data_IF_062462532783
#
_entry.id   IF_062462532783
#
_cell.length_a   1.000
_cell.length_b   1.000
_cell.length_c   1.000
_cell.angle_alpha   90.00
_cell.angle_beta   90.00
_cell.angle_gamma   90.00
#
_symmetry.space_group_name_H-M   'P 1'
#
loop_
_entity.id
_entity.type
_entity.pdbx_description
1 polymer ?
#
# COMPACT_ATOMS: atom_id res chain seq x y z
N UNK A 1 -8.91 -68.80 41.57
CA UNK A 1 -9.83 -67.35 41.74
C UNK A 1 -8.32 -66.01 42.06
N UNK A 2 -8.20 -65.56 40.31
CA UNK A 2 -7.36 -64.75 40.02
C UNK A 2 -7.95 -63.46 39.81
N UNK A 3 -7.78 -62.26 40.64
CA UNK A 3 -7.74 -60.56 41.05
C UNK A 3 -6.88 -59.88 40.14
N UNK A 4 -7.27 -59.13 38.65
CA UNK A 4 -6.54 -58.55 38.18
C UNK A 4 -6.40 -57.37 38.52
N UNK A 5 -5.72 -56.08 38.67
CA UNK A 5 -5.76 -54.76 39.30
C UNK A 5 -5.83 -54.31 37.74
N UNK A 6 -6.71 -53.10 37.38
CA UNK A 6 -6.77 -52.08 36.87
C UNK A 6 -6.32 -51.10 37.35
N UNK A 7 -4.60 -50.55 36.93
CA UNK A 7 -3.60 -50.00 36.75
C UNK A 7 -4.36 -48.33 36.29
N UNK A 8 -4.93 -47.60 37.66
CA UNK A 8 -5.51 -46.10 37.26
C UNK A 8 -4.08 -45.30 36.29
N UNK A 9 -4.22 -44.81 35.49
CA UNK A 9 -3.30 -44.22 34.36
C UNK A 9 -3.55 -42.66 34.98
N UNK A 10 -2.36 -42.20 36.17
CA UNK A 10 -2.49 -40.73 36.73
C UNK A 10 -2.48 -39.80 35.48
N UNK A 11 -3.43 -38.70 34.56
CA UNK A 11 -3.46 -37.51 34.09
C UNK A 11 -2.22 -37.01 34.57
N UNK A 12 -1.26 -36.83 33.78
CA UNK A 12 -0.18 -35.91 33.41
C UNK A 12 -0.93 -34.09 33.50
N UNK A 13 -0.40 -33.24 34.54
CA UNK A 13 -1.38 -32.71 34.80
C UNK A 13 -0.77 -31.43 33.14
N UNK A 14 -1.52 -30.49 32.54
CA UNK A 14 -1.51 -29.78 31.70
C UNK A 14 -0.29 -28.52 31.80
N UNK A 15 0.74 -28.69 31.67
CA UNK A 15 1.14 -27.53 32.07
C UNK A 15 0.72 -26.31 31.45
N UNK A 16 0.74 -25.14 32.00
CA UNK A 16 -0.28 -24.14 31.87
C UNK A 16 0.74 -23.50 30.68
N UNK A 17 0.01 -23.12 29.05
CA UNK A 17 0.42 -22.40 28.54
C UNK A 17 1.20 -20.86 28.57
N UNK A 18 2.31 -21.23 27.96
CA UNK A 18 3.15 -19.96 28.26
C UNK A 18 3.37 -19.10 27.69
N UNK A 19 2.07 -18.68 27.46
CA UNK A 19 1.72 -17.67 26.19
C UNK A 19 2.18 -16.67 26.74
N UNK A 20 2.84 -15.38 26.22
CA UNK A 20 2.95 -14.27 26.51
C UNK A 20 2.48 -13.54 25.54
N UNK A 21 1.66 -12.59 25.77
CA UNK A 21 1.00 -11.44 24.58
C UNK A 21 2.16 -10.53 24.44
N UNK A 22 2.55 -10.16 23.29
CA UNK A 22 3.11 -8.91 22.40
C UNK A 22 2.20 -7.73 23.17
N UNK A 23 3.30 -6.18 23.46
CA UNK A 23 2.77 -4.77 23.67
C UNK A 23 2.56 -4.19 22.08
N UNK A 24 1.33 -4.01 22.74
CA UNK A 24 1.15 -2.54 21.21
C UNK A 24 2.36 -1.67 20.73
N UNK A 25 2.88 -2.02 19.86
CA UNK A 25 3.88 -1.25 19.36
C UNK A 25 2.57 0.41 19.47
N UNK A 26 4.24 1.48 20.21
CA UNK A 26 3.76 2.44 20.21
C UNK A 26 4.09 3.61 18.90
N UNK A 27 5.03 3.11 18.01
CA UNK A 27 5.26 3.71 16.60
C UNK A 27 4.38 3.06 15.63
N UNK A 28 3.68 3.84 15.09
CA UNK A 28 2.69 3.76 13.80
C UNK A 28 3.30 3.40 12.52
N UNK A 29 3.73 2.28 12.20
CA UNK A 29 4.41 1.89 10.42
C UNK A 29 3.48 1.49 9.79
N UNK A 30 3.40 1.87 8.76
CA UNK A 30 2.54 1.73 7.90
C UNK A 30 2.73 1.30 6.56
N UNK A 31 1.49 1.01 5.54
CA UNK A 31 2.01 0.83 3.95
C UNK A 31 0.89 1.24 3.35
N UNK A 32 1.30 1.76 2.41
CA UNK A 32 0.93 2.34 1.49
C UNK A 32 0.53 2.31 -0.17
N UNK A 33 -0.39 2.25 -0.98
CA UNK A 33 -0.53 2.20 -2.24
C UNK A 33 -0.73 3.76 -2.61
N UNK A 34 0.13 3.98 -3.78
CA UNK A 34 0.11 5.75 -4.97
C UNK A 34 -0.31 5.46 -5.54
N UNK A 35 -1.76 5.54 -6.06
CA UNK A 35 -2.38 5.30 -7.32
C UNK A 35 -2.48 7.42 -8.19
N UNK A 36 -1.93 7.12 -9.29
CA UNK A 36 -1.76 8.26 -10.25
C UNK A 36 -1.46 7.83 -11.79
N UNK A 37 -1.69 8.94 -12.41
CA UNK A 37 -1.11 8.76 -13.89
C UNK A 37 0.33 9.31 -13.65
N UNK A 38 1.33 9.09 -14.93
CA UNK A 38 2.44 9.32 -15.32
C UNK A 38 2.46 11.29 -14.47
N UNK A 39 3.07 11.66 -13.93
CA UNK A 39 3.39 13.06 -13.80
C UNK A 39 2.84 13.45 -12.74
N UNK A 40 1.81 12.90 -12.25
CA UNK A 40 1.00 13.13 -11.18
C UNK A 40 1.64 13.69 -9.70
N UNK A 41 2.99 12.94 -9.65
CA UNK A 41 3.73 13.91 -8.28
C UNK A 41 4.04 11.97 -7.21
N UNK A 42 3.45 11.00 -7.82
CA UNK A 42 3.77 9.86 -7.16
C UNK A 42 5.17 9.32 -6.32
N UNK A 43 6.21 9.52 -7.24
CA UNK A 43 7.81 9.57 -7.10
C UNK A 43 8.25 10.83 -5.94
N UNK A 44 7.56 11.96 -5.75
CA UNK A 44 7.45 13.11 -5.15
C UNK A 44 7.50 12.49 -4.07
N UNK A 45 5.69 12.19 -3.94
CA UNK A 45 5.33 11.68 -2.45
C UNK A 45 6.14 10.88 -1.85
N UNK A 46 6.28 9.91 -2.78
CA UNK A 46 7.59 8.89 -2.18
C UNK A 46 8.77 9.46 -1.03
N UNK A 47 9.33 10.23 -1.84
CA UNK A 47 10.67 10.69 -1.77
C UNK A 47 10.40 11.82 -0.23
N UNK A 48 9.20 12.39 0.29
CA UNK A 48 8.88 12.34 1.39
C UNK A 48 9.31 11.61 2.58
N UNK A 49 9.32 10.38 2.55
CA UNK A 49 9.39 9.61 3.72
C UNK A 49 10.68 9.77 3.98
N UNK A 50 10.60 9.87 5.50
CA UNK A 50 12.39 9.51 5.84
C UNK A 50 13.34 8.39 5.48
N UNK A 51 14.16 8.90 5.09
CA UNK A 51 15.11 7.97 4.69
C UNK A 51 15.08 6.74 3.96
N UNK A 52 14.45 6.53 2.80
CA UNK A 52 13.83 5.48 2.17
C UNK A 52 15.03 4.99 1.11
N UNK A 53 14.90 3.76 0.89
CA UNK A 53 15.10 2.63 -0.15
C UNK A 53 14.88 2.86 -1.51
N UNK A 54 14.68 3.40 -2.81
CA UNK A 54 14.37 3.85 -3.94
C UNK A 54 14.56 1.97 -4.59
N UNK A 55 13.59 1.01 -4.85
CA UNK A 55 13.61 -0.09 -5.76
C UNK A 55 13.33 -0.02 -7.14
N UNK A 56 13.16 0.94 -7.93
CA UNK A 56 13.08 1.84 -9.35
C UNK A 56 12.83 1.04 -10.32
N UNK A 57 12.12 0.43 -10.53
CA UNK A 57 11.22 -0.39 -12.09
C UNK A 57 11.24 0.39 -13.20
N UNK A 58 11.00 1.76 -13.00
CA UNK A 58 10.90 2.53 -13.90
C UNK A 58 11.73 3.33 -14.77
N UNK A 59 13.00 3.46 -13.95
CA UNK A 59 14.34 4.08 -14.13
C UNK A 59 14.30 5.91 -14.37
N UNK A 60 13.25 6.02 -13.58
CA UNK A 60 12.87 7.23 -13.39
C UNK A 60 13.24 8.08 -12.04
N UNK A 61 13.57 7.34 -10.92
CA UNK A 61 13.10 8.31 -9.69
C UNK A 61 14.65 8.68 -9.53
N UNK A 62 15.53 8.84 -10.16
CA UNK A 62 16.66 9.39 -9.63
C UNK A 62 15.94 11.32 -9.87
N UNK A 63 15.38 10.96 -10.75
CA UNK A 63 15.28 12.75 -11.39
C UNK A 63 14.53 13.41 -10.38
N UNK A 64 14.04 12.55 -9.21
CA UNK A 64 13.32 13.10 -8.14
C UNK A 64 14.05 13.00 -7.18
N UNK A 65 14.68 12.41 -6.82
CA UNK A 65 15.49 12.16 -5.54
C UNK A 65 16.82 13.28 -5.83
N UNK A 66 17.24 13.53 -7.03
CA UNK A 66 18.34 14.78 -7.17
C UNK A 66 17.45 16.03 -7.01
N UNK A 67 16.21 15.77 -6.50
CA UNK A 67 15.51 16.96 -5.71
C UNK A 67 15.66 17.60 -4.50
N UNK A 68 15.81 16.40 -3.43
CA UNK A 68 15.90 16.59 -2.22
C UNK A 68 17.02 15.39 -1.75
N UNK A 69 18.17 15.99 -2.10
CA UNK A 69 19.55 15.45 -1.39
C UNK A 69 19.36 14.91 0.38
N UNK A 70 19.45 16.27 0.44
CA UNK A 70 19.40 16.29 2.08
C UNK A 70 18.42 15.37 3.07
N UNK A 71 17.56 14.26 2.72
CA UNK A 71 16.85 13.13 2.27
C UNK A 71 17.54 11.64 2.98
N UNK A 72 18.65 11.93 1.90
CA UNK A 72 19.87 11.07 2.51
C UNK A 72 19.27 9.53 1.36
N UNK A 73 18.24 9.57 0.30
CA UNK A 73 17.45 8.70 0.20
C UNK A 73 18.74 7.40 -0.33
N UNK A 74 18.74 6.38 -0.72
CA UNK A 74 19.03 5.54 -1.43
C UNK A 74 18.57 5.04 -2.48
N UNK A 75 19.00 4.42 -3.91
CA UNK A 75 18.38 4.31 -5.00
C UNK A 75 19.21 2.83 -5.58
N UNK A 76 17.82 2.22 -5.74
CA UNK A 76 18.72 0.86 -6.91
C UNK A 76 17.62 0.56 -8.49
N UNK A 77 18.18 1.07 -9.18
CA UNK A 77 17.69 0.23 -10.44
C UNK A 77 17.22 -1.09 -10.64
N UNK A 78 16.08 -1.43 -10.91
CA UNK A 78 15.99 -2.93 -10.79
C UNK A 78 15.13 -3.19 -11.88
N UNK A 79 16.18 -4.49 -11.76
CA UNK A 79 16.37 -5.20 -13.71
C UNK A 79 15.75 -6.51 -13.16
N UNK A 80 15.61 -7.08 -12.28
CA UNK A 80 14.86 -8.53 -11.80
C UNK A 80 14.48 -8.67 -10.36
N UNK A 81 13.94 -9.36 -10.29
CA UNK A 81 13.41 -9.84 -8.84
C UNK A 81 14.21 -9.59 -7.71
N UNK A 82 15.37 -10.39 -7.83
CA UNK A 82 16.25 -10.31 -7.33
C UNK A 82 16.98 -8.96 -6.80
N UNK A 83 16.95 -8.20 -7.72
CA UNK A 83 17.30 -6.45 -7.17
C UNK A 83 16.52 -6.25 -5.50
N UNK A 84 15.05 -6.79 -6.36
CA UNK A 84 14.03 -6.03 -5.04
C UNK A 84 14.45 -7.06 -3.72
N UNK A 85 14.56 -8.25 -4.03
CA UNK A 85 15.06 -9.19 -3.02
C UNK A 85 16.46 -8.98 -2.25
N UNK A 86 17.46 -8.54 -2.79
CA UNK A 86 19.38 -7.63 -1.94
C UNK A 86 18.63 -6.74 -1.64
N UNK A 87 17.82 -6.10 -2.81
CA UNK A 87 17.56 -4.29 -2.00
C UNK A 87 16.89 -4.56 -0.83
N UNK A 88 15.92 -5.69 -0.54
CA UNK A 88 15.03 -5.44 0.83
C UNK A 88 15.77 -5.61 1.51
N UNK A 89 16.71 -7.11 1.66
CA UNK A 89 17.51 -7.87 2.48
C UNK A 89 18.47 -6.85 3.17
N UNK A 90 18.69 -6.23 2.03
CA UNK A 90 20.22 -4.99 2.30
C UNK A 90 19.32 -3.77 3.52
N UNK A 91 18.29 -3.36 3.15
CA UNK A 91 17.76 -2.26 4.12
C UNK A 91 16.99 -3.01 5.36
N UNK A 92 16.75 -4.00 5.61
CA UNK A 92 16.38 -4.38 6.52
C UNK A 92 17.56 -4.74 7.55
N UNK A 93 18.75 -4.35 6.73
CA UNK A 93 20.14 -5.19 7.89
C UNK A 93 20.63 -2.99 8.39
N UNK A 94 20.06 -2.12 7.35
CA UNK A 94 20.44 -0.98 7.96
C UNK A 94 19.40 -0.10 8.91
N UNK A 95 19.93 0.15 10.14
CA UNK A 95 19.11 0.41 10.93
C UNK A 95 18.23 2.25 10.79
N UNK A 96 19.09 2.63 10.19
CA UNK A 96 17.99 4.19 9.36
C UNK A 96 17.49 4.63 8.31
N UNK A 97 17.46 3.11 7.37
CA UNK A 97 16.78 2.98 6.19
C UNK A 97 15.31 2.89 6.76
N UNK A 98 14.30 3.75 6.91
CA UNK A 98 12.93 3.86 7.50
C UNK A 98 12.07 3.35 6.82
N UNK A 99 12.51 3.69 5.39
CA UNK A 99 10.87 3.59 3.94
C UNK A 99 11.33 2.64 2.96
N UNK A 100 10.69 1.34 2.20
CA UNK A 100 11.51 0.92 1.50
C UNK A 100 10.23 1.89 0.25
N UNK A 101 10.44 1.79 -0.50
CA UNK A 101 9.66 2.07 -1.80
C UNK A 101 9.59 1.41 -3.15
N UNK A 102 8.74 0.96 -3.63
CA UNK A 102 8.68 -0.03 -4.86
C UNK A 102 8.44 0.92 -5.83
N UNK A 103 8.60 1.40 -6.64
CA UNK A 103 8.67 2.29 -7.53
C UNK A 103 8.62 1.91 -9.32
N UNK A 104 7.69 0.59 -9.84
CA UNK A 104 6.23 1.17 -9.19
C UNK A 104 5.57 -0.79 -9.03
N UNK A 105 4.54 -0.67 -8.24
CA UNK A 105 3.83 -1.73 -8.72
C UNK A 105 3.59 -2.51 -9.28
N UNK A 106 3.08 -1.75 -10.89
CA UNK A 106 2.92 -2.44 -11.97
C UNK A 106 3.71 -3.11 -12.10
N UNK A 107 5.11 -3.06 -12.63
CA UNK A 107 5.90 -4.13 -12.77
C UNK A 107 6.25 -5.26 -12.04
N UNK A 108 5.84 -4.91 -10.75
CA UNK A 108 6.18 -5.96 -9.72
C UNK A 108 5.96 -7.40 -10.25
N UNK A 109 4.79 -7.78 -10.77
CA UNK A 109 3.81 -8.96 -11.03
C UNK A 109 4.74 -9.32 -11.78
N UNK A 110 5.03 -8.82 -13.12
CA UNK A 110 5.69 -9.20 -13.80
C UNK A 110 7.29 -10.01 -13.43
N UNK A 111 8.10 -9.00 -12.70
CA UNK A 111 9.20 -9.12 -12.19
C UNK A 111 8.79 -10.67 -11.87
N UNK A 112 7.95 -11.04 -10.53
CA UNK A 112 7.62 -11.65 -9.58
C UNK A 112 7.37 -13.43 -10.56
N UNK A 113 6.50 -13.27 -11.78
CA UNK A 113 6.47 -14.19 -12.91
C UNK A 113 7.92 -14.50 -13.48
N UNK A 114 8.30 -13.87 -13.84
CA UNK A 114 10.06 -14.01 -14.33
C UNK A 114 10.77 -14.89 -13.61
N UNK A 115 10.51 -14.55 -12.28
CA UNK A 115 11.46 -15.26 -11.39
C UNK A 115 11.14 -16.49 -11.02
N UNK A 116 9.45 -16.65 -10.65
CA UNK A 116 8.79 -17.86 -10.99
C UNK A 116 9.30 -18.74 -11.51
N UNK A 117 9.47 -18.12 -13.27
CA UNK A 117 9.58 -19.14 -14.30
C UNK A 117 11.27 -19.45 -14.08
N UNK A 118 12.02 -18.47 -13.10
CA UNK A 118 13.42 -18.98 -13.27
C UNK A 118 13.46 -20.05 -12.33
N UNK A 119 12.99 -20.09 -11.10
CA UNK A 119 13.02 -20.88 -9.76
C UNK A 119 12.42 -22.09 -10.32
N UNK A 120 11.22 -22.10 -11.19
CA UNK A 120 10.81 -23.84 -11.40
C UNK A 120 10.96 -24.40 -12.79
N UNK A 121 11.85 -23.57 -13.43
CA UNK A 121 11.98 -23.96 -14.68
C UNK A 121 10.91 -24.13 -15.94
N UNK A 122 9.53 -23.90 -15.34
CA UNK A 122 8.49 -23.34 -16.16
C UNK A 122 8.18 -22.33 -16.69
N UNK A 123 7.40 -22.49 -18.08
CA UNK A 123 7.17 -21.71 -19.18
C UNK A 123 6.20 -20.20 -19.08
N UNK A 124 4.52 -20.87 -18.27
CA UNK A 124 4.07 -20.46 -17.88
C UNK A 124 2.92 -20.83 -16.69
N UNK A 125 2.66 -20.14 -15.69
CA UNK A 125 1.90 -20.24 -14.13
C UNK A 125 0.55 -21.03 -14.72
N UNK A 126 -0.20 -20.94 -15.92
CA UNK A 126 -1.26 -21.85 -16.68
C UNK A 126 -0.91 -23.20 -16.66
N UNK A 127 -1.56 -24.29 -16.03
CA UNK A 127 -1.65 -25.54 -16.08
C UNK A 127 -2.70 -25.64 -17.30
N UNK A 128 -2.31 -26.80 -18.18
CA UNK A 128 -4.02 -27.29 -19.20
C UNK A 128 -4.01 -28.75 -17.97
N UNK A 129 -5.44 -28.75 -17.87
CA UNK A 129 -6.62 -30.28 -17.31
C UNK A 129 -7.07 -30.36 -18.16
N UNK A 130 -7.12 -31.28 -19.12
CA UNK A 130 -8.15 -31.65 -19.77
C UNK A 130 -8.63 -31.06 -20.98
N UNK A 131 -7.36 -30.29 -21.50
CA UNK A 131 -7.18 -29.40 -22.49
C UNK A 131 -8.01 -28.04 -21.96
N UNK A 132 -8.11 -27.79 -20.83
CA UNK A 132 -8.53 -26.57 -20.53
C UNK A 132 -7.22 -25.74 -19.42
N UNK A 133 -7.37 -24.53 -19.93
CA UNK A 133 -6.19 -23.34 -19.00
C UNK A 133 -6.62 -23.53 -17.28
N UNK A 134 -6.23 -23.61 -16.29
CA UNK A 134 -6.42 -23.20 -15.17
C UNK A 134 -5.22 -22.45 -14.53
N UNK A 135 -5.60 -21.42 -14.19
CA UNK A 135 -4.41 -20.55 -13.54
C UNK A 135 -3.86 -21.49 -12.36
N UNK A 136 -3.36 -22.44 -11.40
CA UNK A 136 -3.32 -23.07 -10.88
C UNK A 136 -1.82 -22.49 -9.86
N UNK A 137 -0.84 -22.15 -10.77
CA UNK A 137 0.36 -21.58 -10.47
C UNK A 137 0.09 -20.45 -10.09
N UNK A 138 -0.89 -19.23 -10.38
CA UNK A 138 -0.77 -18.15 -10.24
C UNK A 138 -0.49 -17.61 -8.61
N UNK A 139 -0.74 -18.30 -7.95
CA UNK A 139 -0.35 -18.30 -6.19
C UNK A 139 0.68 -18.44 -5.82
N UNK A 140 1.35 -19.02 -6.51
CA UNK A 140 2.79 -18.84 -6.29
C UNK A 140 3.79 -17.77 -6.39
N UNK A 141 3.56 -17.15 -7.84
CA UNK A 141 3.62 -15.81 -8.02
C UNK A 141 3.40 -14.89 -7.23
N UNK A 142 2.27 -15.03 -6.92
CA UNK A 142 2.16 -14.00 -5.59
C UNK A 142 2.75 -14.37 -4.39
N UNK A 143 2.89 -15.29 -3.97
CA UNK A 143 3.59 -15.60 -3.28
C UNK A 143 5.13 -15.37 -2.77
N UNK A 144 5.42 -15.20 -3.79
CA UNK A 144 6.83 -14.19 -3.95
C UNK A 144 6.95 -12.73 -4.34
N UNK A 145 5.43 -11.95 -3.91
CA UNK A 145 5.37 -10.49 -3.93
C UNK A 145 4.67 -10.21 -2.32
N UNK A 146 3.88 -11.33 -1.59
CA UNK A 146 3.48 -11.46 -0.73
C UNK A 146 4.64 -11.62 0.81
N UNK A 147 5.67 -12.39 0.35
CA UNK A 147 6.64 -12.61 1.12
C UNK A 147 7.91 -11.13 0.95
N UNK A 148 7.54 -10.78 0.22
CA UNK A 148 8.78 -9.18 0.31
C UNK A 148 7.87 -8.58 0.94
N UNK A 149 6.53 -8.15 0.66
CA UNK A 149 5.58 -7.21 1.71
C UNK A 149 5.56 -7.81 3.00
N UNK A 150 5.53 -9.17 3.47
CA UNK A 150 5.39 -9.68 4.75
C UNK A 150 6.74 -9.06 5.15
N UNK A 151 8.22 -9.19 4.81
CA UNK A 151 9.25 -8.89 5.51
C UNK A 151 9.36 -8.09 5.74
N UNK A 152 9.32 -6.81 4.70
CA UNK A 152 9.28 -5.41 5.06
C UNK A 152 8.01 -4.77 6.78
N UNK A 153 6.84 -5.63 6.53
CA UNK A 153 5.60 -5.33 7.54
C UNK A 153 6.24 -5.27 8.75
N UNK A 154 6.54 -6.90 8.90
CA UNK A 154 7.34 -7.16 10.02
C UNK A 154 8.47 -6.70 10.49
N UNK A 155 9.49 -6.29 9.39
CA UNK A 155 11.04 -5.75 10.43
C UNK A 155 10.13 -4.15 10.68
N UNK A 156 8.94 -3.92 10.49
CA UNK A 156 8.38 -2.23 10.65
C UNK A 156 8.97 -1.38 10.23
N UNK A 157 9.10 -1.38 8.85
CA UNK A 157 9.65 -0.07 7.86
C UNK A 157 8.57 0.15 7.35
N UNK A 158 8.17 1.29 6.80
CA UNK A 158 7.27 1.78 6.07
C UNK A 158 7.34 1.55 4.60
N UNK A 159 6.29 0.71 3.87
CA UNK A 159 6.09 0.55 2.54
C UNK A 159 5.33 1.20 1.80
N UNK A 160 6.23 1.60 0.31
CA UNK A 160 5.57 2.77 -0.31
C UNK A 160 5.47 1.80 -1.66
N UNK A 161 4.28 1.90 -2.12
CA UNK A 161 4.42 1.44 -3.76
C UNK A 161 3.55 2.18 -4.76
N UNK A 162 4.16 2.25 -5.36
CA UNK A 162 3.67 3.50 -6.27
C UNK A 162 3.05 2.82 -7.58
N UNK A 163 1.67 3.24 -8.08
CA UNK A 163 0.80 2.47 -9.07
C UNK A 163 0.66 3.33 -10.21
N UNK A 164 0.76 2.90 -11.24
CA UNK A 164 0.10 3.12 -12.65
C UNK A 164 -1.09 3.19 -12.61
N UNK A 165 -2.20 3.87 -13.28
CA UNK A 165 -3.89 3.80 -14.27
C UNK A 165 -3.46 3.41 -15.47
N UNK A 166 -4.67 2.63 -15.64
CA UNK A 166 -4.79 2.06 -17.26
C UNK A 166 -6.50 2.54 -17.74
N UNK A 167 -6.52 2.53 -18.68
CA UNK A 167 -8.35 2.42 -18.93
C UNK A 167 -8.69 1.41 -18.89
N UNK A 168 -9.89 0.96 -17.78
CA UNK A 168 -10.98 0.19 -17.31
C UNK A 168 -11.54 -0.15 -19.19
N UNK A 169 -11.87 -1.19 -19.66
CA UNK A 169 -12.40 -2.10 -20.83
C UNK A 169 -13.75 -2.58 -19.91
N UNK A 170 -14.83 -3.15 -20.14
CA UNK A 170 -16.11 -3.90 -20.12
C UNK A 170 -16.31 -4.54 -21.28
N UNK A 171 -15.68 -6.04 -21.73
CA UNK A 171 -16.57 -6.34 -22.97
C UNK A 171 -15.56 -6.02 -23.97
N UNK A 172 -14.59 -5.75 -24.05
CA UNK A 172 -13.65 -5.21 -24.85
C UNK A 172 -13.93 -3.71 -25.10
N UNK A 173 -14.66 -3.11 -24.91
CA UNK A 173 -15.22 -1.65 -24.81
C UNK A 173 -14.64 -1.11 -23.82
N UNK A 174 -13.96 0.12 -24.38
CA UNK A 174 -13.47 1.23 -23.28
C UNK A 174 -14.25 1.79 -22.58
N UNK A 175 -14.49 2.35 -20.92
CA UNK A 175 -15.56 2.80 -20.21
C UNK A 175 -15.46 4.17 -20.04
N UNK A 176 -14.28 4.68 -20.27
CA UNK A 176 -13.60 6.85 -20.23
C UNK A 176 -12.85 6.67 -18.92
N UNK A 177 -13.01 5.53 -17.88
CA UNK A 177 -12.43 5.52 -16.21
C UNK A 177 -11.20 4.93 -16.40
N UNK A 178 -10.62 5.48 -15.22
CA UNK A 178 -9.08 5.27 -15.09
C UNK A 178 -9.53 3.89 -13.95
N UNK A 179 -8.73 3.17 -14.23
CA UNK A 179 -8.61 2.31 -12.93
C UNK A 179 -6.84 2.01 -12.59
N UNK A 180 -6.88 1.45 -11.52
CA UNK A 180 -5.63 0.99 -10.84
C UNK A 180 -4.68 -0.21 -11.19
N UNK A 181 -3.53 0.22 -11.82
CA UNK A 181 -2.78 -0.96 -12.71
C UNK A 181 -1.82 -0.95 -11.68
N UNK A 182 -2.36 -2.17 -10.81
CA UNK A 182 -1.10 -2.57 -9.96
C UNK A 182 -1.76 -3.65 -8.58
N UNK A 183 -1.08 -4.61 -8.25
CA UNK A 183 -0.73 -6.08 -7.89
C UNK A 183 -1.98 -5.82 -6.91
N UNK A 184 -3.16 -7.27 -7.37
CA UNK A 184 -4.68 -7.26 -6.59
C UNK A 184 -4.58 -7.49 -5.47
N UNK A 185 -3.77 -7.26 -5.36
CA UNK A 185 -3.89 -7.62 -2.95
C UNK A 185 -3.45 -6.82 -2.60
N UNK A 186 -2.84 -5.78 -2.94
CA UNK A 186 -2.58 -4.59 -2.61
C UNK A 186 -3.57 -3.50 -1.63
N UNK A 187 -5.03 -3.97 -2.28
CA UNK A 187 -6.02 -3.09 -1.71
C UNK A 187 -6.61 -3.60 -0.27
N UNK A 188 -6.23 -5.17 -0.10
CA UNK A 188 -6.25 -5.96 1.02
C UNK A 188 -4.92 -5.67 2.00
N UNK A 189 -3.54 -5.51 1.21
CA UNK A 189 -2.73 -6.28 2.10
C UNK A 189 -2.06 -4.86 2.49
N UNK A 190 -2.26 -3.83 2.15
CA UNK A 190 -1.85 -2.29 2.57
C UNK A 190 -2.36 -2.07 3.33
N UNK A 191 -2.55 -1.31 4.55
CA UNK A 191 -2.79 -0.32 5.55
C UNK A 191 -3.12 0.97 4.37
N UNK A 192 -3.00 1.58 3.55
CA UNK A 192 -3.84 2.65 2.98
C UNK A 192 -3.52 3.04 1.51
N UNK A 193 -4.55 3.22 0.62
CA UNK A 193 -4.18 4.21 -0.71
C UNK A 193 -4.61 5.25 -0.94
N UNK A 194 -3.82 5.86 -1.26
CA UNK A 194 -4.26 7.35 -1.82
C UNK A 194 -4.56 6.93 -3.45
N UNK A 195 -5.26 8.19 -4.18
CA UNK A 195 -5.21 8.44 -5.73
C UNK A 195 -5.05 9.81 -5.89
N UNK A 196 -3.46 10.45 -6.03
CA UNK A 196 -2.83 11.57 -6.91
C UNK A 196 -3.72 12.03 -7.61
N UNK A 197 -4.92 13.26 -7.51
CA UNK A 197 -5.77 13.89 -8.78
C UNK A 197 -5.87 15.24 -7.95
N UNK A 198 -5.87 15.74 -9.44
CA UNK A 198 -6.05 17.73 -9.40
C UNK A 198 -7.63 17.76 -9.12
N UNK A 199 -7.55 18.52 -8.14
CA UNK A 199 -8.90 18.73 -7.55
C UNK A 199 -9.81 17.85 -6.30
N UNK A 200 -10.93 18.57 -6.31
CA UNK A 200 -11.90 17.74 -5.76
C UNK A 200 -12.98 17.54 -6.04
N UNK A 201 -13.63 16.36 -6.87
CA UNK A 201 -14.90 16.04 -7.41
C UNK A 201 -15.96 15.97 -6.67
N UNK A 202 -16.75 16.58 -6.36
CA UNK A 202 -18.17 16.29 -6.16
C UNK A 202 -18.62 15.64 -6.15
N UNK A 203 -18.81 14.60 -6.28
CA UNK A 203 -19.90 13.15 -6.84
C UNK A 203 -21.23 13.51 -6.78
N UNK A 204 -21.63 14.45 -6.29
CA UNK A 204 -23.13 15.09 -6.72
C UNK A 204 -23.42 15.56 -7.87
N UNK A 205 -22.61 16.82 -8.27
CA UNK A 205 -22.67 17.34 -9.09
C UNK A 205 -21.78 17.42 -10.17
N UNK A 206 -20.52 16.04 -10.01
CA UNK A 206 -19.19 16.23 -11.00
C UNK A 206 -18.63 17.15 -11.28
N UNK A 207 -18.84 18.57 -10.42
CA UNK A 207 -18.12 19.51 -10.04
C UNK A 207 -16.86 19.33 -9.62
N UNK A 208 -15.85 19.83 -10.52
CA UNK A 208 -14.27 19.55 -10.20
C UNK A 208 -14.02 20.97 -9.41
N UNK A 209 -13.50 21.16 -8.05
CA UNK A 209 -12.92 21.93 -7.08
C UNK A 209 -11.28 22.03 -6.93
N UNK A 210 -11.03 23.55 -6.94
CA UNK A 210 -9.87 23.78 -6.79
C UNK A 210 -8.76 23.10 -7.67
N UNK A 211 -9.47 22.99 -9.23
CA UNK A 211 -8.87 22.31 -10.85
C UNK A 211 -7.11 21.92 -10.69
N UNK A 212 -6.57 23.24 -9.85
CA UNK A 212 -4.80 23.44 -10.50
C UNK A 212 -4.47 23.07 -9.47
N UNK A 213 -4.87 22.27 -8.29
CA UNK A 213 -4.36 22.16 -7.19
C UNK A 213 -4.22 20.51 -7.19
N UNK A 214 -3.30 19.84 -6.60
CA UNK A 214 -3.03 18.28 -5.82
C UNK A 214 -3.54 18.32 -4.97
N UNK A 215 -4.34 16.81 -4.80
CA UNK A 215 -4.88 16.23 -3.86
C UNK A 215 -4.84 15.05 -4.00
N UNK A 216 -4.47 14.00 -2.65
CA UNK A 216 -4.42 12.79 -2.50
C UNK A 216 -6.09 12.44 -1.86
N UNK A 217 -7.03 11.78 -2.93
CA UNK A 217 -7.83 11.52 -2.78
C UNK A 217 -7.64 9.93 -1.94
N UNK A 218 -8.35 9.77 -0.58
CA UNK A 218 -8.15 8.45 -0.16
C UNK A 218 -9.37 7.73 -0.58
N UNK A 219 -8.70 6.42 -1.19
CA UNK A 219 -9.15 5.04 -1.39
C UNK A 219 -9.22 4.01 0.02
N UNK A 220 -8.71 4.05 0.69
CA UNK A 220 -8.19 2.87 1.67
C UNK A 220 -7.46 3.89 2.82
N UNK A 221 -8.58 3.75 3.94
CA UNK A 221 -7.53 4.05 5.35
C UNK A 221 -8.03 3.15 5.94
N UNK A 222 -7.00 1.86 6.85
CA UNK A 222 -6.97 0.98 7.85
C UNK A 222 -7.10 1.78 9.34
N UNK A 223 -7.05 2.97 9.69
CA UNK A 223 -6.85 3.81 11.29
C UNK A 223 -8.41 4.17 11.07
N UNK A 224 -8.99 4.44 10.41
CA UNK A 224 -10.42 5.49 10.72
C UNK A 224 -10.93 5.05 9.40
N UNK A 225 -12.41 5.24 10.19
CA UNK A 225 -13.41 4.52 9.25
C UNK A 225 -15.07 5.13 9.57
N UNK A 226 -16.04 4.58 9.03
CA UNK A 226 -17.36 5.17 9.11
C UNK A 226 -18.17 4.26 10.16
N UNK A 227 -18.83 4.86 11.19
CA UNK A 227 -19.74 4.14 11.99
C UNK A 227 -21.32 4.56 11.06
N UNK A 228 -21.09 3.37 10.33
CA UNK A 228 -22.49 3.09 9.90
C UNK A 228 -23.98 3.52 10.91
N UNK A 229 -23.69 2.99 12.17
CA UNK A 229 -25.14 3.15 12.67
C UNK A 229 -24.90 4.55 13.37
N UNK A 230 -24.05 5.34 13.29
CA UNK A 230 -24.09 6.66 13.58
C UNK A 230 -24.14 8.00 12.63
N UNK A 231 -24.32 6.91 11.07
CA UNK A 231 -23.98 8.11 10.09
C UNK A 231 -23.01 8.95 9.83
N UNK A 232 -21.95 8.64 10.42
CA UNK A 232 -20.73 9.79 11.01
C UNK A 232 -19.52 8.99 9.71
N UNK A 233 -18.29 9.71 9.67
CA UNK A 233 -17.18 8.95 9.74
C UNK A 233 -15.84 9.78 10.05
N UNK A 234 -14.98 8.81 10.73
CA UNK A 234 -14.13 9.63 10.69
C UNK A 234 -12.50 9.17 10.15
N UNK A 235 -12.73 8.96 9.01
CA UNK A 235 -11.97 8.89 7.67
C UNK A 235 -11.92 10.33 6.99
N UNK A 236 -10.94 10.97 7.04
CA UNK A 236 -10.41 12.02 5.98
C UNK A 236 -10.63 11.85 4.42
N UNK A 237 -11.83 12.52 3.52
CA UNK A 237 -11.51 11.82 1.83
C UNK A 237 -10.78 12.20 1.22
N UNK A 238 -10.29 13.50 1.89
CA UNK A 238 -8.70 14.01 0.89
C UNK A 238 -7.40 14.16 1.83
N UNK A 239 -6.77 14.00 1.44
CA UNK A 239 -5.10 14.70 1.77
C UNK A 239 -4.92 15.66 1.16
N UNK A 240 -4.81 16.90 1.91
CA UNK A 240 -4.29 18.13 1.14
C UNK A 240 -2.75 18.04 0.68
N UNK A 241 -1.67 17.71 2.10
CA UNK A 241 -0.50 17.96 1.86
C UNK A 241 -0.15 16.54 1.26
N UNK A 242 0.25 15.95 -0.33
CA UNK A 242 0.82 15.01 -0.24
C UNK A 242 2.08 14.52 -0.12
N UNK A 243 2.37 14.40 1.55
CA UNK A 243 3.54 14.54 1.98
C UNK A 243 4.28 13.53 3.28
N UNK A 244 4.74 12.84 3.30
CA UNK A 244 4.71 11.36 5.02
C UNK A 244 4.30 12.33 6.04
N UNK A 245 4.67 13.97 6.17
CA UNK A 245 3.72 14.61 7.05
C UNK A 245 2.55 14.82 7.00
N UNK A 246 2.10 15.21 5.79
CA UNK A 246 0.45 15.00 5.47
C UNK A 246 0.23 13.94 5.99
N UNK A 247 0.49 12.84 5.71
CA UNK A 247 -0.43 11.32 5.99
C UNK A 247 0.04 11.35 7.26
N UNK A 248 0.75 11.49 8.57
CA UNK A 248 0.90 11.74 10.29
C UNK A 248 -0.24 13.10 10.54
N UNK A 249 -0.26 13.25 9.75
CA UNK A 249 -1.25 14.87 10.23
C UNK A 249 -2.90 14.54 9.95
N UNK A 250 -2.97 13.97 8.55
CA UNK A 250 -4.43 13.98 8.39
C UNK A 250 -4.69 12.88 8.13
N UNK A 251 -4.33 11.40 7.83
CA UNK A 251 -4.59 10.37 7.92
C UNK A 251 -4.61 9.52 8.83
N UNK A 252 -3.45 9.44 9.53
CA UNK A 252 -3.45 8.92 11.20
C UNK A 252 -3.93 9.45 12.28
N UNK A 253 -4.65 10.75 12.48
CA UNK A 253 -5.87 11.06 13.23
C UNK A 253 -7.22 11.33 12.60
N UNK A 254 -8.00 11.38 13.71
CA UNK A 254 -9.56 11.14 13.06
C UNK A 254 -9.80 12.74 12.94
N UNK A 255 -10.38 12.57 11.60
CA UNK A 255 -11.15 13.74 11.22
C UNK A 255 -12.74 13.95 11.94
N UNK A 256 -13.16 12.90 12.06
CA UNK A 256 -14.10 13.42 12.57
C UNK A 256 -14.85 12.89 13.80
N UNK A 257 -16.22 13.17 14.50
CA UNK A 257 -17.28 12.42 13.59
C UNK A 257 -17.40 13.90 12.58
N UNK A 258 -17.70 12.99 11.63
CA UNK A 258 -18.50 14.49 10.53
C UNK A 258 -19.85 13.62 9.57
N UNK A 259 -21.12 13.80 9.92
CA UNK A 259 -21.79 13.36 9.12
C UNK A 259 -21.75 13.08 7.82
N UNK A 260 -22.03 11.79 7.35
CA UNK A 260 -21.83 11.47 5.84
C UNK A 260 -22.65 11.87 4.62
N UNK A 261 -23.45 12.98 5.48
CA UNK A 261 -24.32 13.72 4.38
C UNK A 261 -23.60 15.22 4.11
N UNK A 262 -22.47 15.33 4.93
CA UNK A 262 -21.87 16.66 5.31
C UNK A 262 -20.36 16.91 4.10
N UNK A 263 -19.85 15.64 4.56
CA UNK A 263 -18.90 15.35 3.93
C UNK A 263 -18.02 15.85 3.00
N UNK A 264 -18.57 16.08 2.10
CA UNK A 264 -18.22 16.76 0.50
C UNK A 264 -18.61 18.19 0.91
N UNK A 265 -19.27 18.79 1.21
CA UNK A 265 -19.29 20.48 1.76
C UNK A 265 -18.58 20.62 2.62
N UNK A 266 -18.09 19.75 3.97
CA UNK A 266 -16.95 20.06 4.46
C UNK A 266 -15.64 20.11 4.15
N UNK A 267 -15.17 19.11 3.31
CA UNK A 267 -13.98 18.77 2.85
C UNK A 267 -13.37 19.94 1.93
N UNK A 268 -14.50 20.27 0.83
CA UNK A 268 -14.36 21.51 -0.24
C UNK A 268 -13.92 22.73 0.85
N UNK A 269 -14.76 23.14 2.07
CA UNK A 269 -14.79 24.50 2.91
C UNK A 269 -13.23 24.17 2.91
N UNK A 270 -12.99 23.08 4.08
CA UNK A 270 -11.50 22.91 4.75
C UNK A 270 -10.21 23.17 3.49
N UNK A 271 -10.25 22.68 2.34
CA UNK A 271 -9.50 22.58 1.51
C UNK A 271 -8.99 23.97 1.17
N UNK A 272 -10.04 24.83 0.84
CA UNK A 272 -10.74 26.46 0.68
C UNK A 272 -9.57 27.26 1.76
N UNK A 273 -10.07 27.17 2.98
CA UNK A 273 -9.78 27.15 4.70
C UNK A 273 -7.62 27.05 4.29
N UNK A 274 -7.60 25.73 3.78
CA UNK A 274 -5.81 25.20 3.90
C UNK A 274 -4.88 26.01 2.60
N UNK A 275 -6.05 26.17 1.52
CA UNK A 275 -5.26 26.94 0.73
C UNK A 275 -4.81 28.22 0.91
N UNK A 276 -5.84 29.19 1.58
CA UNK A 276 -5.82 30.74 2.16
C UNK A 276 -4.28 29.98 3.19
N UNK A 277 -4.89 29.16 4.01
CA UNK A 277 -2.85 29.88 5.11
C UNK A 277 -1.98 29.16 4.34
N UNK A 278 -2.22 28.53 3.18
CA UNK A 278 -0.56 28.18 2.12
C UNK A 278 -0.69 29.66 1.71
N UNK A 279 -1.41 30.60 1.18
CA UNK A 279 -1.25 31.63 0.26
C UNK A 279 -1.76 31.31 -1.39
N UNK A 280 -2.15 30.37 -1.58
CA UNK A 280 -2.40 30.02 -2.65
C UNK A 280 -3.83 29.90 -3.17
N UNK A 281 -4.35 30.70 -2.70
CA UNK A 281 -5.96 31.31 -3.04
C UNK A 281 -5.98 32.91 -2.43
#
# INVERSE_FOLDING_TARGET
MSTTRVRCMSRRPISKPSFIPDTVPQEQVFSIEVIGEPDQGKTHFSATFPKALFLDTEHKADIVLRKMPEKGHVWKRVTSWQDIELGVEWALQQPDIRTIVIDSGGDIRDLALEEWKRRTGKKSPVAYIDGQAVPVLWAQVYEIIDNVVRKIQLARKYLVVTCRTKDEYIAHVPTGRKIRDGYKKFPWNLSMAIWIQNGITDPKTGKVHFKFYKFGKVIKNNFWGVDVKKGVTYQKPYLFDISYEGICNEMLKPWGPVKLSEVTETIIKEAEEWLKEKGLL
#
